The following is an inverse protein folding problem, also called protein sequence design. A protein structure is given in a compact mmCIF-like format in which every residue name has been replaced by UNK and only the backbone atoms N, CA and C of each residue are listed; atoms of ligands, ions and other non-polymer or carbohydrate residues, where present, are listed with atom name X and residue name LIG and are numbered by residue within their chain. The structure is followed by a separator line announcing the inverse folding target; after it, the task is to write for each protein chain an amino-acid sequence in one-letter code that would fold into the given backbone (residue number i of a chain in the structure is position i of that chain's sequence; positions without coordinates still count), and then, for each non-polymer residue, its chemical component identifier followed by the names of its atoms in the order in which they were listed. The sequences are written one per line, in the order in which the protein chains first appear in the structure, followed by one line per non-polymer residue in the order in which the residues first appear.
data_IF_747309099912
#
_entry.id   IF_747309099912
#
_cell.length_a   1.000
_cell.length_b   1.000
_cell.length_c   1.000
_cell.angle_alpha   90.00
_cell.angle_beta   90.00
_cell.angle_gamma   90.00
#
_symmetry.space_group_name_H-M   'P 1'
#
loop_
_entity.id
_entity.type
_entity.pdbx_description
1 polymer ?
#
# COMPACT_ATOMS: atom_id res chain seq x y z
N UNK A 1 -4.86 -0.59 9.91
CA UNK A 1 -5.20 -0.81 11.47
C UNK A 1 -3.48 -2.06 11.94
N UNK A 2 -3.55 -1.40 13.17
CA UNK A 2 -2.63 -1.70 13.71
C UNK A 2 -3.09 -3.42 14.44
N UNK A 3 -2.28 -4.17 14.67
CA UNK A 3 -2.88 -5.50 15.33
C UNK A 3 -2.69 -4.75 16.54
N UNK A 4 -4.24 -5.58 16.85
CA UNK A 4 -4.67 -5.32 18.69
C UNK A 4 -3.48 -5.92 19.45
N UNK A 5 -2.83 -4.98 20.48
CA UNK A 5 -2.09 -4.93 21.03
C UNK A 5 -2.16 -5.81 22.34
N UNK A 6 -1.19 -6.76 22.50
CA UNK A 6 -1.33 -7.49 24.31
C UNK A 6 -1.13 -6.57 25.28
N UNK A 7 -1.88 -6.55 26.18
CA UNK A 7 -1.84 -5.95 27.51
C UNK A 7 -0.29 -6.16 27.82
N UNK A 8 0.61 -5.16 27.88
CA UNK A 8 2.23 -5.04 28.37
C UNK A 8 3.00 -5.26 27.62
N UNK A 9 2.78 -4.92 26.10
CA UNK A 9 3.66 -5.11 25.03
C UNK A 9 3.73 -3.67 24.13
N UNK A 10 4.41 -3.22 24.27
CA UNK A 10 5.58 -2.01 24.03
C UNK A 10 5.15 -1.63 22.43
N UNK A 11 5.56 -0.38 21.58
CA UNK A 11 5.35 -0.49 20.46
C UNK A 11 6.83 -1.81 19.52
N UNK A 12 6.06 -2.38 18.63
CA UNK A 12 6.17 -3.33 17.92
C UNK A 12 7.64 -2.74 16.94
N UNK A 13 8.79 -3.53 17.19
CA UNK A 13 10.07 -3.08 16.43
C UNK A 13 9.57 -3.97 15.23
N UNK A 14 9.08 -3.32 14.21
CA UNK A 14 8.89 -3.65 12.63
C UNK A 14 10.06 -3.56 11.80
N UNK A 15 11.40 -3.67 12.21
CA UNK A 15 12.32 -4.20 11.66
C UNK A 15 12.82 -5.34 11.38
N UNK A 16 12.24 -5.77 12.64
CA UNK A 16 12.30 -7.64 12.60
C UNK A 16 10.93 -8.35 11.76
N UNK A 17 11.41 -9.35 11.49
CA UNK A 17 10.61 -10.31 11.03
C UNK A 17 9.19 -11.08 12.13
N UNK A 18 8.31 -10.73 11.54
CA UNK A 18 6.61 -11.09 12.60
C UNK A 18 6.48 -12.39 12.35
N UNK A 19 7.28 -13.33 13.76
CA UNK A 19 7.21 -14.78 13.81
C UNK A 19 6.59 -15.54 14.50
N UNK A 20 5.72 -14.51 15.44
CA UNK A 20 4.08 -14.66 16.19
C UNK A 20 3.31 -13.75 16.29
N UNK A 21 2.58 -13.61 16.04
CA UNK A 21 1.43 -12.99 16.94
C UNK A 21 0.60 -13.57 17.76
N UNK A 22 0.38 -12.60 18.82
CA UNK A 22 -0.60 -12.81 20.55
C UNK A 22 -1.86 -12.03 20.25
N UNK A 23 -3.10 -12.76 20.38
CA UNK A 23 -4.49 -12.39 20.24
C UNK A 23 -5.01 -12.28 21.51
N UNK A 24 -5.79 -11.59 22.02
CA UNK A 24 -6.16 -11.93 23.55
C UNK A 24 -7.70 -11.62 22.51
N UNK A 25 -8.44 -12.46 22.90
CA UNK A 25 -10.20 -12.54 22.84
C UNK A 25 -10.90 -11.44 23.14
N UNK A 26 -11.45 -10.59 22.29
CA UNK A 26 -12.35 -9.43 23.11
C UNK A 26 -13.93 -9.50 22.91
N UNK A 27 -14.88 -8.57 23.80
CA UNK A 27 -16.06 -8.89 23.35
C UNK A 27 -16.60 -9.00 21.96
N UNK A 28 -16.20 -8.39 20.76
CA UNK A 28 -15.92 -8.73 19.48
C UNK A 28 -16.54 -9.54 18.86
N UNK A 29 -15.14 -10.43 19.31
CA UNK A 29 -14.88 -11.49 18.33
C UNK A 29 -15.15 -13.05 19.45
N UNK A 30 -15.44 -12.70 20.25
CA UNK A 30 -16.15 -14.09 21.43
C UNK A 30 -17.17 -14.50 21.01
N UNK A 31 -17.52 -16.03 21.12
CA UNK A 31 -18.32 -16.48 20.76
C UNK A 31 -18.20 -16.73 19.42
N UNK A 32 -17.60 -16.41 18.79
CA UNK A 32 -17.35 -16.48 17.12
C UNK A 32 -16.25 -18.12 17.03
N UNK A 33 -16.39 -18.71 15.82
CA UNK A 33 -15.43 -19.99 15.43
C UNK A 33 -13.85 -19.19 15.55
N UNK A 34 -12.94 -19.53 16.07
CA UNK A 34 -11.73 -19.49 15.71
C UNK A 34 -10.93 -19.28 14.03
N UNK A 35 -11.35 -19.45 13.41
CA UNK A 35 -10.90 -19.21 11.54
C UNK A 35 -11.82 -17.56 12.19
N UNK A 36 -12.89 -17.74 12.19
CA UNK A 36 -13.02 -16.30 11.86
C UNK A 36 -13.25 -14.85 12.85
N UNK A 37 -12.88 -15.47 13.88
CA UNK A 37 -12.38 -14.27 15.07
C UNK A 37 -10.61 -13.97 14.41
N UNK A 38 -9.70 -14.90 14.11
CA UNK A 38 -8.23 -14.72 13.33
C UNK A 38 -8.58 -13.80 11.99
N UNK A 39 -9.62 -14.44 11.28
CA UNK A 39 -9.82 -13.87 10.17
C UNK A 39 -10.45 -11.84 10.38
N UNK A 40 -10.89 -11.76 11.38
CA UNK A 40 -11.08 -10.26 11.77
C UNK A 40 -9.81 -9.19 12.31
N UNK A 41 -9.01 -10.32 12.94
CA UNK A 41 -7.94 -9.52 13.65
C UNK A 41 -6.55 -9.40 12.16
N UNK A 42 -6.06 -10.76 11.84
CA UNK A 42 -5.16 -10.74 10.62
C UNK A 42 -5.48 -10.90 9.61
N UNK A 43 -5.60 -9.26 9.25
CA UNK A 43 -6.92 -9.04 7.78
C UNK A 43 -6.05 -8.69 6.88
N UNK A 44 -5.11 -9.36 6.74
CA UNK A 44 -3.52 -9.83 5.80
C UNK A 44 -3.35 -11.20 4.98
N UNK A 45 -4.70 -11.63 5.66
CA UNK A 45 -4.75 -13.65 5.23
C UNK A 45 -6.18 -13.84 5.12
N UNK A 46 -6.22 -14.52 4.04
CA UNK A 46 -7.64 -14.82 3.55
C UNK A 46 -8.08 -15.93 4.96
N UNK A 47 -9.22 -16.19 4.96
CA UNK A 47 -9.97 -16.87 5.92
C UNK A 47 -9.67 -18.61 5.71
N UNK A 48 -9.35 -19.04 4.33
CA UNK A 48 -8.76 -20.17 3.84
C UNK A 48 -7.18 -20.59 4.50
N UNK A 49 -6.44 -19.53 4.07
CA UNK A 49 -5.59 -19.15 4.68
C UNK A 49 -5.30 -19.38 6.28
N UNK A 50 -5.70 -19.13 6.79
CA UNK A 50 -6.10 -18.71 8.03
C UNK A 50 -6.26 -20.73 8.34
N UNK A 51 -7.35 -21.18 8.16
CA UNK A 51 -7.80 -22.30 8.12
C UNK A 51 -6.72 -23.15 8.32
N UNK A 52 -5.84 -23.29 6.93
CA UNK A 52 -5.07 -24.28 6.76
C UNK A 52 -3.84 -24.07 7.75
N UNK A 53 -3.66 -22.75 8.41
CA UNK A 53 -2.28 -22.52 9.15
C UNK A 53 -2.96 -23.30 10.75
N UNK A 54 -4.28 -22.99 10.92
CA UNK A 54 -4.65 -23.91 12.43
C UNK A 54 -4.86 -25.21 12.27
N UNK A 55 -4.84 -26.09 10.70
CA UNK A 55 -4.78 -27.52 10.89
C UNK A 55 -3.13 -27.76 10.14
N UNK A 56 -2.48 -26.90 9.87
CA UNK A 56 -0.62 -26.98 10.39
C UNK A 56 -0.54 -26.61 11.71
N UNK A 57 -1.62 -26.75 12.92
CA UNK A 57 -0.58 -26.86 13.96
C UNK A 57 0.03 -25.54 14.60
N UNK A 58 -0.17 -24.19 13.37
CA UNK A 58 0.77 -23.21 13.45
C UNK A 58 -0.11 -21.96 14.46
N UNK A 59 -1.38 -22.37 15.10
CA UNK A 59 -2.13 -21.83 15.80
C UNK A 59 -2.39 -22.48 17.44
N UNK A 60 -2.58 -22.02 18.25
CA UNK A 60 -2.72 -22.44 19.62
C UNK A 60 -3.20 -21.45 19.99
N UNK A 61 -4.58 -21.91 20.71
CA UNK A 61 -5.59 -21.43 21.54
C UNK A 61 -5.44 -21.71 23.26
N UNK A 62 -5.18 -21.49 23.68
CA UNK A 62 -4.72 -21.27 25.79
C UNK A 62 -3.47 -22.26 25.20
N UNK A 63 -2.55 -22.41 24.42
CA UNK A 63 -1.43 -23.14 24.32
C UNK A 63 -1.96 -24.17 23.85
N UNK A 64 -2.77 -24.94 23.55
CA UNK A 64 -3.53 -25.66 22.34
C UNK A 64 -3.49 -26.32 21.18
N UNK A 65 -3.38 -26.47 20.09
CA UNK A 65 -3.73 -27.21 18.96
C UNK A 65 -5.39 -27.39 18.84
N UNK A 66 -6.51 -26.87 18.29
CA UNK A 66 -8.06 -27.15 18.12
C UNK A 66 -8.31 -26.79 16.66
N UNK A 67 -9.55 -27.28 16.61
CA UNK A 67 -10.10 -27.28 15.27
C UNK A 67 -10.45 -25.87 14.52
N UNK A 68 -10.66 -25.44 13.57
CA UNK A 68 -10.87 -23.67 13.03
C UNK A 68 -12.26 -23.51 13.33
N UNK A 69 -13.33 -24.55 13.78
CA UNK A 69 -14.69 -24.88 13.81
C UNK A 69 -15.20 -24.52 15.53
N UNK A 70 -13.58 -24.28 16.60
CA UNK A 70 -13.69 -24.07 17.53
C UNK A 70 -13.97 -22.76 18.10
N UNK A 71 -15.05 -22.54 19.24
CA UNK A 71 -15.56 -20.63 19.40
C UNK A 71 -15.07 -20.38 20.30
N UNK A 72 -14.01 -19.54 20.40
CA UNK A 72 -13.19 -18.59 21.17
C UNK A 72 -14.31 -18.13 22.36
N UNK A 73 -13.58 -17.60 23.36
CA UNK A 73 -13.86 -16.76 24.43
C UNK A 73 -13.43 -15.62 25.13
N UNK A 74 -14.27 -14.58 25.72
CA UNK A 74 -13.69 -13.50 25.96
C UNK A 74 -12.43 -14.01 27.14
N UNK A 75 -11.30 -13.04 27.07
CA UNK A 75 -9.88 -13.49 27.63
C UNK A 75 -9.19 -14.78 27.28
N UNK A 76 -9.62 -15.65 25.88
CA UNK A 76 -9.13 -16.92 25.27
C UNK A 76 -7.41 -15.89 24.61
N UNK A 77 -6.37 -16.67 24.66
CA UNK A 77 -5.55 -15.90 23.95
C UNK A 77 -5.06 -16.76 23.09
N UNK A 78 -4.76 -16.70 21.79
CA UNK A 78 -4.79 -17.33 20.64
C UNK A 78 -2.89 -16.77 20.16
N UNK A 79 -2.36 -18.10 20.04
CA UNK A 79 -0.67 -17.75 19.68
C UNK A 79 -1.01 -17.87 17.86
N UNK A 80 -0.33 -16.99 17.21
CA UNK A 80 -0.12 -17.82 16.17
C UNK A 80 1.07 -17.30 15.33
N UNK A 81 1.71 -18.97 15.42
CA UNK A 81 3.04 -18.73 14.57
C UNK A 81 3.05 -18.23 13.15
N UNK A 82 3.87 -17.56 12.42
CA UNK A 82 3.33 -17.09 11.04
C UNK A 82 4.76 -17.61 10.22
N UNK A 83 4.51 -18.66 9.18
CA UNK A 83 4.72 -19.04 8.43
C UNK A 83 5.98 -18.23 7.54
N UNK A 84 7.34 -18.09 7.27
CA UNK A 84 8.09 -17.99 7.24
C UNK A 84 8.50 -18.30 5.91
N UNK A 85 7.67 -17.57 4.23
CA UNK A 85 7.62 -17.80 3.55
C UNK A 85 8.81 -17.60 2.81
N UNK A 86 9.40 -18.74 2.38
CA UNK A 86 10.96 -19.25 1.80
C UNK A 86 11.23 -18.72 0.31
N UNK A 87 9.68 -18.47 -0.10
CA UNK A 87 9.99 -17.98 -1.95
C UNK A 87 9.03 -16.84 -1.89
N UNK A 88 8.97 -16.30 -0.44
CA UNK A 88 8.60 -14.63 -0.18
C UNK A 88 9.64 -13.88 0.37
N UNK A 89 10.83 -14.45 0.38
CA UNK A 89 11.88 -13.15 0.76
C UNK A 89 12.45 -12.96 -0.59
N UNK A 90 11.47 -11.14 -0.99
CA UNK A 90 12.35 -10.18 -1.64
C UNK A 90 13.69 -10.13 -1.02
N UNK A 91 14.79 -10.47 -1.58
CA UNK A 91 16.04 -9.85 -1.00
C UNK A 91 15.88 -9.52 0.36
N UNK A 92 16.57 -9.90 1.60
CA UNK A 92 16.24 -9.26 2.48
C UNK A 92 17.42 -8.42 2.80
N UNK A 93 18.63 -8.64 2.11
CA UNK A 93 19.50 -7.73 2.00
C UNK A 93 19.64 -6.75 0.96
N UNK A 94 18.36 -6.25 0.54
CA UNK A 94 18.14 -5.52 -1.09
C UNK A 94 17.99 -4.07 0.19
N UNK A 95 18.78 -3.27 0.84
CA UNK A 95 19.10 -2.43 0.97
C UNK A 95 18.07 -1.28 -0.30
N UNK A 96 17.06 -1.00 -0.36
CA UNK A 96 16.62 -0.16 -0.69
C UNK A 96 17.24 1.33 -0.23
N UNK A 97 17.79 2.57 -1.08
CA UNK A 97 18.09 3.69 -0.93
C UNK A 97 16.60 4.67 -1.01
N UNK A 98 16.81 5.12 0.36
CA UNK A 98 15.04 5.90 0.34
C UNK A 98 16.12 7.13 0.88
N UNK A 99 15.48 8.25 0.16
CA UNK A 99 16.05 9.40 0.20
C UNK A 99 15.21 10.19 0.57
N UNK A 100 15.12 10.89 2.01
CA UNK A 100 14.52 11.65 2.69
C UNK A 100 14.35 13.18 2.06
N UNK A 101 13.05 13.58 1.88
CA UNK A 101 12.56 14.81 1.22
C UNK A 101 11.99 15.45 1.94
N UNK A 102 12.01 15.39 3.29
CA UNK A 102 11.70 15.96 4.55
C UNK A 102 12.06 15.43 5.47
N UNK A 103 12.37 16.87 7.00
CA UNK A 103 12.28 15.86 8.10
C UNK A 103 12.27 17.00 8.72
N UNK A 104 11.47 16.97 9.68
CA UNK A 104 11.32 17.72 11.64
C UNK A 104 11.11 16.67 12.57
N UNK A 105 10.74 17.73 13.60
CA UNK A 105 10.30 17.06 14.91
C UNK A 105 9.71 16.16 14.98
N UNK A 106 8.34 16.61 13.80
CA UNK A 106 7.28 15.62 14.27
C UNK A 106 6.81 14.45 12.75
N UNK A 107 7.45 14.99 11.92
CA UNK A 107 7.33 14.26 10.59
C UNK A 107 8.91 14.02 9.57
N UNK A 108 8.72 12.91 8.95
CA UNK A 108 9.73 13.11 8.14
C UNK A 108 8.81 11.99 6.48
N UNK A 109 9.62 12.65 5.09
CA UNK A 109 8.98 12.35 3.96
C UNK A 109 9.83 11.64 3.21
N UNK A 110 9.72 10.71 2.60
CA UNK A 110 11.05 10.03 1.86
C UNK A 110 10.56 10.24 0.27
N UNK A 111 11.35 10.02 -0.75
CA UNK A 111 11.48 9.18 -1.88
C UNK A 111 11.19 7.91 -2.27
N UNK A 112 9.78 7.50 -2.03
CA UNK A 112 9.59 6.03 -2.14
C UNK A 112 9.97 5.74 -3.34
N UNK A 113 11.37 4.21 -3.29
CA UNK A 113 11.36 3.78 -4.98
C UNK A 113 10.62 2.86 -5.14
N UNK A 114 10.42 2.67 -6.61
CA UNK A 114 9.19 1.73 -7.25
C UNK A 114 9.76 0.23 -6.74
N UNK A 115 8.85 -0.53 -6.37
CA UNK A 115 9.30 -1.92 -6.00
C UNK A 115 9.21 -2.29 -4.26
N UNK A 116 9.05 -1.21 -3.64
CA UNK A 116 8.69 -0.95 -2.01
C UNK A 116 7.53 -1.32 -1.67
N UNK A 117 6.65 -2.25 -0.83
CA UNK A 117 5.81 -2.01 -0.22
C UNK A 117 5.65 -0.82 0.75
N UNK A 118 4.87 -0.12 0.94
CA UNK A 118 4.72 1.11 2.30
C UNK A 118 4.95 0.40 3.91
N UNK A 119 4.01 -0.79 4.06
CA UNK A 119 3.52 -1.84 4.84
C UNK A 119 3.74 -3.53 4.59
N UNK A 120 4.15 -4.55 5.57
CA UNK A 120 3.14 -5.05 5.78
C UNK A 120 2.23 -5.65 5.20
N UNK A 121 1.88 -6.46 3.83
CA UNK A 121 0.86 -6.93 3.31
C UNK A 121 0.71 -7.85 2.71
N UNK A 122 0.14 -8.78 2.59
CA UNK A 122 -0.33 -10.03 1.52
C UNK A 122 1.45 -10.93 1.49
N UNK A 123 1.83 -10.66 0.64
CA UNK A 123 3.16 -11.42 0.45
C UNK A 123 4.38 -11.05 0.77
N UNK A 124 4.44 -9.33 0.88
CA UNK A 124 5.54 -8.40 1.37
C UNK A 124 5.46 -8.07 2.41
N UNK A 125 6.36 -9.21 3.56
CA UNK A 125 5.79 -9.85 4.64
C UNK A 125 7.07 -8.67 5.77
N UNK A 126 7.87 -8.78 4.72
CA UNK A 126 9.24 -8.06 4.48
C UNK A 126 10.29 -6.85 3.77
N UNK A 127 10.80 -6.41 4.15
CA UNK A 127 11.63 -5.35 3.40
C UNK A 127 10.67 -4.22 3.04
N UNK A 128 9.71 -4.03 3.51
CA UNK A 128 9.01 -2.22 3.52
C UNK A 128 9.36 -1.05 3.67
N UNK A 129 8.46 -0.31 3.19
CA UNK A 129 9.37 1.25 4.01
C UNK A 129 9.39 1.25 5.11
N UNK A 130 8.12 1.06 5.94
CA UNK A 130 8.30 1.01 7.07
C UNK A 130 9.64 0.16 7.93
N UNK A 131 9.66 -0.81 7.66
CA UNK A 131 10.91 -1.85 7.86
C UNK A 131 12.18 -1.06 8.18
N UNK A 132 12.19 -0.03 7.18
CA UNK A 132 13.53 0.91 6.50
C UNK A 132 13.65 1.96 7.86
N UNK A 133 12.56 2.05 7.64
CA UNK A 133 12.02 3.46 8.93
C UNK A 133 12.49 3.48 9.95
N UNK A 134 11.93 1.99 10.23
CA UNK A 134 12.21 1.36 12.02
C UNK A 134 13.37 1.22 11.98
N UNK A 135 14.40 0.45 10.87
CA UNK A 135 15.76 0.23 11.28
C UNK A 135 16.52 1.23 11.53
N UNK A 136 16.41 2.43 10.56
CA UNK A 136 17.08 3.84 11.16
C UNK A 136 16.49 4.79 11.87
N UNK A 137 15.84 4.57 12.66
CA UNK A 137 15.21 5.75 13.94
C UNK A 137 14.77 4.48 14.75
N UNK A 138 13.97 3.80 15.29
CA UNK A 138 14.06 2.88 16.14
C UNK A 138 15.11 2.69 17.18
N UNK A 139 15.18 3.08 18.65
CA UNK A 139 16.30 2.97 19.20
C UNK A 139 15.27 2.17 20.59
N UNK A 140 14.69 1.01 20.69
CA UNK A 140 14.09 0.12 21.69
C UNK A 140 14.84 0.01 22.53
N UNK A 141 16.10 0.39 22.83
CA UNK A 141 17.12 -0.38 24.05
C UNK A 141 16.95 1.23 24.88
N UNK A 142 16.23 2.37 24.39
CA UNK A 142 16.54 3.45 24.59
C UNK A 142 15.49 4.30 24.72
N UNK A 143 14.60 3.83 25.54
CA UNK A 143 13.09 4.31 25.45
C UNK A 143 12.90 5.99 25.47
N UNK A 144 13.93 6.67 26.42
CA UNK A 144 13.00 8.44 26.15
C UNK A 144 13.95 8.76 24.46
N UNK A 145 14.28 8.01 23.49
CA UNK A 145 14.49 8.29 22.60
C UNK A 145 13.96 7.42 21.08
N UNK A 146 13.29 6.55 21.65
CA UNK A 146 12.78 5.71 20.66
C UNK A 146 11.21 6.73 20.52
N UNK A 147 11.81 6.79 18.80
CA UNK A 147 10.77 7.27 18.21
C UNK A 147 9.63 6.02 17.13
N UNK A 148 8.84 6.21 16.99
CA UNK A 148 8.25 5.49 16.52
C UNK A 148 7.07 5.75 15.24
N UNK A 149 8.04 5.59 14.20
CA UNK A 149 7.09 5.67 12.89
C UNK A 149 5.74 5.24 12.46
N UNK A 150 5.44 6.46 12.32
CA UNK A 150 3.56 6.60 11.59
C UNK A 150 2.86 6.64 10.48
N UNK A 151 2.90 5.44 9.61
CA UNK A 151 2.22 6.03 8.22
C UNK A 151 1.14 6.91 8.51
N UNK A 152 1.45 7.85 7.64
CA UNK A 152 0.44 8.95 7.51
C UNK A 152 -0.34 8.57 6.14
N UNK A 153 0.14 7.79 5.35
CA UNK A 153 -0.72 7.16 3.65
C UNK A 153 0.37 6.41 3.13
N UNK A 154 -0.51 5.76 2.24
CA UNK A 154 0.46 5.21 1.42
C UNK A 154 -0.13 5.08 -0.21
N UNK A 155 1.24 4.18 -0.88
CA UNK A 155 0.89 4.51 -2.39
C UNK A 155 1.42 2.78 -2.59
N UNK A 156 1.00 2.37 -3.94
CA UNK A 156 1.18 1.20 -4.37
C UNK A 156 2.57 0.56 -4.60
N UNK A 157 3.10 -0.53 -4.63
CA UNK A 157 4.58 -1.01 -4.33
C UNK A 157 4.87 -0.58 -5.80
N UNK A 158 4.46 -0.89 -6.86
CA UNK A 158 5.24 -0.33 -8.08
C UNK A 158 5.23 0.92 -8.21
N UNK A 159 4.28 2.06 -7.54
CA UNK A 159 4.60 3.58 -7.78
C UNK A 159 5.45 4.00 -6.48
N UNK A 160 6.38 5.30 -7.04
CA UNK A 160 7.09 5.81 -6.38
C UNK A 160 6.97 7.00 -5.74
N UNK A 161 7.65 7.67 -5.38
CA UNK A 161 7.60 8.96 -4.88
C UNK A 161 7.25 9.01 -3.59
N UNK A 162 6.42 10.48 -2.94
CA UNK A 162 6.46 10.65 -1.72
C UNK A 162 5.33 10.33 -1.02
N UNK A 163 6.58 9.83 -0.06
CA UNK A 163 5.74 8.94 1.50
C UNK A 163 5.80 9.72 2.67
N UNK A 164 4.72 10.36 3.63
CA UNK A 164 4.96 11.31 4.57
C UNK A 164 4.57 9.96 5.46
N UNK A 165 5.44 10.37 6.95
CA UNK A 165 5.43 9.83 8.65
C UNK A 165 5.19 10.37 9.25
N UNK A 166 4.64 10.32 10.42
CA UNK A 166 4.32 10.47 11.41
C UNK A 166 5.35 10.49 12.56
N UNK A 167 6.63 11.17 13.42
CA UNK A 167 7.05 10.33 14.30
C UNK A 167 6.38 10.66 15.59
N UNK A 168 5.88 12.11 15.58
CA UNK A 168 5.28 12.34 16.86
C UNK A 168 3.42 11.76 17.14
N UNK A 169 3.10 11.76 17.99
CA UNK A 169 1.77 10.70 17.59
C UNK A 169 0.67 11.45 18.00
N UNK A 170 0.71 12.93 17.91
CA UNK A 170 -0.15 13.87 18.31
C UNK A 170 -0.21 14.63 16.60
N UNK A 171 0.75 14.73 16.01
CA UNK A 171 0.87 15.64 14.67
C UNK A 171 0.16 14.51 13.74
N UNK A 172 0.69 13.24 14.24
CA UNK A 172 0.55 12.19 12.93
C UNK A 172 -1.19 11.74 13.07
N UNK A 173 -2.15 11.87 14.01
CA UNK A 173 -3.24 11.67 14.34
C UNK A 173 -4.58 13.54 13.84
N UNK A 174 -3.46 14.37 14.26
CA UNK A 174 -4.17 15.68 13.74
C UNK A 174 -3.87 15.68 12.00
N UNK A 175 -2.74 15.56 11.32
CA UNK A 175 -2.73 15.03 9.81
C UNK A 175 -3.49 14.05 9.23
N UNK A 176 -3.33 12.84 9.82
CA UNK A 176 -4.10 11.51 9.16
C UNK A 176 -5.76 12.21 9.18
N UNK A 177 -6.28 13.10 10.33
CA UNK A 177 -7.60 13.43 10.12
C UNK A 177 -7.71 14.32 8.80
N UNK A 178 -6.80 15.16 8.47
CA UNK A 178 -6.80 15.67 7.15
C UNK A 178 -7.11 14.95 5.66
N UNK A 179 -6.30 13.96 5.73
CA UNK A 179 -6.05 12.75 5.00
C UNK A 179 -7.86 12.25 5.03
N UNK A 180 -8.34 11.99 6.08
CA UNK A 180 -9.89 11.36 6.48
C UNK A 180 -11.05 12.59 5.50
N UNK A 181 -10.70 14.04 6.03
CA UNK A 181 -11.35 15.09 5.67
C UNK A 181 -11.04 15.79 4.20
N UNK A 182 -10.09 14.91 3.10
CA UNK A 182 -9.73 15.04 2.06
C UNK A 182 -9.05 16.61 1.96
N UNK A 183 -8.49 17.45 3.02
CA UNK A 183 -7.83 18.56 2.61
C UNK A 183 -6.38 18.41 2.49
N UNK A 184 -5.86 17.09 2.46
CA UNK A 184 -4.72 16.78 2.05
C UNK A 184 -4.48 17.16 0.23
N UNK A 185 -3.93 17.82 -0.53
CA UNK A 185 -3.67 17.95 -1.88
C UNK A 185 -2.59 16.54 -2.23
N UNK A 186 -2.61 16.17 -2.98
CA UNK A 186 -1.92 14.99 -3.82
C UNK A 186 -1.77 15.03 -4.81
N UNK A 187 -0.42 16.12 -5.52
CA UNK A 187 -0.03 15.84 -6.68
C UNK A 187 0.18 14.30 -7.50
N UNK A 188 0.32 13.45 -8.65
CA UNK A 188 0.89 12.75 -9.22
C UNK A 188 1.05 12.85 -10.46
N UNK A 189 2.23 12.40 -11.23
CA UNK A 189 3.05 12.58 -12.36
C UNK A 189 2.71 10.58 -13.13
N UNK A 190 2.04 10.89 -14.50
CA UNK A 190 2.20 9.44 -14.93
C UNK A 190 2.43 9.72 -16.33
N UNK A 191 2.98 8.45 -16.77
CA UNK A 191 3.08 8.14 -18.35
C UNK A 191 1.98 7.06 -18.85
N UNK A 192 1.13 7.62 -19.89
CA UNK A 192 0.35 6.80 -20.21
C UNK A 192 0.25 6.31 -21.80
N UNK A 193 -0.45 5.67 -22.72
CA UNK A 193 -0.76 5.26 -23.68
C UNK A 193 -1.31 5.99 -24.34
N UNK A 194 -0.90 6.39 -25.50
CA UNK A 194 -1.54 7.22 -26.27
C UNK A 194 -1.86 8.82 -25.91
N UNK A 195 -3.18 9.72 -26.28
CA UNK A 195 -3.38 10.98 -25.48
C UNK A 195 -4.92 10.70 -24.78
N UNK A 196 -5.14 11.43 -23.60
CA UNK A 196 -6.36 11.69 -23.36
C UNK A 196 -6.90 12.22 -24.39
N UNK A 197 -8.59 12.63 -24.96
CA UNK A 197 -9.42 13.19 -25.81
C UNK A 197 -8.95 14.61 -25.63
N UNK A 198 -9.08 14.77 -24.47
CA UNK A 198 -8.87 16.51 -23.51
C UNK A 198 -7.82 16.59 -23.04
N UNK A 199 -7.14 17.47 -23.19
CA UNK A 199 -6.07 18.09 -22.62
C UNK A 199 -6.35 18.30 -21.36
N UNK A 200 -7.28 18.23 -20.21
CA UNK A 200 -7.76 18.75 -19.04
C UNK A 200 -9.37 18.19 -18.93
N UNK A 201 -9.36 17.31 -17.51
CA UNK A 201 -10.33 16.84 -17.18
C UNK A 201 -10.83 16.08 -15.95
N UNK A 202 -12.03 15.11 -15.78
CA UNK A 202 -12.56 14.77 -14.40
C UNK A 202 -12.74 13.30 -14.88
N UNK A 203 -12.22 12.44 -14.23
CA UNK A 203 -12.82 11.18 -14.37
C UNK A 203 -13.59 11.20 -12.90
N UNK A 204 -14.92 11.28 -12.86
CA UNK A 204 -15.83 10.75 -11.82
C UNK A 204 -16.56 9.80 -11.79
N UNK A 205 -16.25 8.46 -11.43
CA UNK A 205 -16.31 7.00 -11.76
C UNK A 205 -16.25 6.17 -10.54
N UNK A 206 -17.06 5.48 -9.90
CA UNK A 206 -16.65 4.73 -8.52
C UNK A 206 -15.95 3.29 -9.15
N UNK A 207 -15.45 2.97 -8.26
CA UNK A 207 -14.60 2.34 -7.88
C UNK A 207 -15.55 0.46 -7.54
N UNK A 208 -15.47 -0.87 -8.40
CA UNK A 208 -15.49 -1.85 -7.92
C UNK A 208 -14.91 -3.05 -8.08
N UNK A 209 -14.77 -4.48 -7.22
CA UNK A 209 -14.28 -5.27 -7.48
C UNK A 209 -14.23 -5.62 -9.03
N UNK A 210 -13.52 -5.96 -10.06
CA UNK A 210 -13.52 -6.87 -11.56
C UNK A 210 -13.73 -7.62 -11.62
N UNK A 211 -15.22 -8.41 -11.66
CA UNK A 211 -16.25 -9.92 -11.11
C UNK A 211 -15.73 -10.46 -12.81
N UNK A 212 -15.46 -9.65 -14.15
CA UNK A 212 -15.28 -10.55 -15.10
C UNK A 212 -14.09 -10.83 -15.47
N UNK A 213 -12.89 -10.27 -14.57
CA UNK A 213 -11.40 -10.70 -14.33
C UNK A 213 -10.98 -12.14 -13.67
N UNK A 214 -10.43 -12.97 -14.59
CA UNK A 214 -9.40 -13.78 -13.76
C UNK A 214 -8.85 -13.41 -12.25
N UNK A 215 -8.23 -12.07 -12.26
CA UNK A 215 -7.20 -11.62 -11.23
C UNK A 215 -8.06 -10.72 -10.37
N UNK A 216 -8.40 -11.65 -9.30
CA UNK A 216 -9.13 -11.16 -7.66
C UNK A 216 -8.66 -10.13 -7.08
N UNK A 217 -7.41 -9.51 -7.63
CA UNK A 217 -7.43 -7.89 -7.12
C UNK A 217 -7.53 -6.70 -8.15
N UNK A 218 -8.01 -6.74 -9.57
CA UNK A 218 -8.35 -6.30 -10.30
C UNK A 218 -9.67 -5.71 -10.08
N UNK A 219 -9.33 -4.51 -10.28
CA UNK A 219 -11.31 -3.15 -10.03
C UNK A 219 -11.64 -2.44 -11.49
N UNK A 220 -12.76 -2.29 -11.43
CA UNK A 220 -13.19 -1.39 -12.90
C UNK A 220 -13.66 -0.11 -11.87
N UNK A 221 -13.96 0.48 -13.26
CA UNK A 221 -15.32 1.53 -13.22
C UNK A 221 -16.69 1.45 -12.87
N UNK A 222 -17.61 2.17 -12.57
CA UNK A 222 -19.09 1.80 -12.28
C UNK A 222 -19.45 2.87 -12.58
N UNK A 223 -20.72 3.39 -13.35
CA UNK A 223 -21.34 4.87 -12.46
C UNK A 223 -21.64 5.44 -11.68
N UNK A 224 -21.42 6.60 -11.98
CA UNK A 224 -20.93 7.51 -10.58
C UNK A 224 -21.94 7.42 -9.63
N UNK A 225 -22.22 7.38 -8.43
CA UNK A 225 -23.18 7.10 -7.04
C UNK A 225 -23.33 5.40 -7.09
N UNK A 226 -22.33 4.81 -7.49
CA UNK A 226 -22.45 3.17 -7.55
C UNK A 226 -20.96 2.82 -6.71
N UNK A 227 -20.57 1.43 -6.25
CA UNK A 227 -19.57 1.42 -5.83
C UNK A 227 -18.81 2.47 -4.80
N UNK A 228 -17.24 2.37 -4.93
CA UNK A 228 -16.43 3.09 -3.75
C UNK A 228 -16.30 4.30 -4.84
N UNK A 229 -17.03 5.81 -4.48
CA UNK A 229 -16.88 6.89 -5.03
C UNK A 229 -15.59 7.39 -4.95
N UNK A 230 -15.18 7.63 -6.49
CA UNK A 230 -13.75 8.43 -6.47
C UNK A 230 -13.72 9.40 -7.40
N UNK A 231 -12.96 10.17 -7.64
CA UNK A 231 -12.75 10.98 -8.83
C UNK A 231 -11.31 12.03 -8.53
N UNK A 232 -11.07 11.79 -10.01
CA UNK A 232 -9.53 12.17 -10.38
C UNK A 232 -9.37 12.95 -11.15
N UNK A 233 -8.82 14.15 -11.12
CA UNK A 233 -8.66 15.56 -12.20
C UNK A 233 -7.34 14.79 -12.41
N UNK A 234 -7.31 15.55 -14.14
CA UNK A 234 -6.28 15.13 -15.14
C UNK A 234 -5.64 16.40 -15.78
N UNK A 235 -4.64 16.45 -16.00
CA UNK A 235 -4.10 17.68 -17.04
C UNK A 235 -2.90 17.25 -18.08
N UNK A 236 -2.75 17.16 -18.78
CA UNK A 236 -1.80 16.98 -20.04
C UNK A 236 -0.43 17.37 -19.76
N UNK A 237 0.54 17.24 -19.47
CA UNK A 237 1.76 17.97 -19.57
C UNK A 237 2.64 18.04 -20.76
N UNK A 238 2.74 17.01 -21.23
CA UNK A 238 3.29 17.11 -22.57
C UNK A 238 2.95 15.60 -23.62
N UNK A 239 2.52 15.29 -24.61
CA UNK A 239 2.84 14.04 -25.72
C UNK A 239 3.66 14.46 -26.48
N UNK A 240 4.35 12.76 -27.00
CA UNK A 240 4.41 12.26 -27.99
C UNK A 240 3.94 11.44 -29.24
N UNK A 241 4.56 10.71 -30.16
CA UNK A 241 3.73 9.90 -30.75
C UNK A 241 2.79 8.73 -29.89
N UNK A 242 3.61 8.19 -28.72
CA UNK A 242 3.06 7.25 -28.37
C UNK A 242 2.67 7.30 -26.82
N UNK A 243 3.07 8.37 -26.25
CA UNK A 243 2.70 8.49 -24.79
C UNK A 243 2.12 9.53 -24.32
N UNK A 244 1.26 10.01 -23.22
CA UNK A 244 1.12 11.45 -22.79
C UNK A 244 1.90 11.21 -21.26
N UNK A 245 2.47 11.87 -20.70
CA UNK A 245 3.12 12.72 -19.26
C UNK A 245 1.93 13.88 -18.90
N UNK A 246 1.12 12.89 -17.65
CA UNK A 246 -0.18 13.76 -17.37
C UNK A 246 0.08 13.78 -15.59
N UNK A 247 -0.28 15.36 -15.38
CA UNK A 247 -0.32 15.37 -13.73
C UNK A 247 -1.80 14.70 -13.47
N UNK A 248 -1.71 13.98 -12.39
CA UNK A 248 -2.72 13.66 -11.54
C UNK A 248 -3.43 14.53 -10.58
N UNK A 249 -4.82 14.36 -9.80
CA UNK A 249 -5.00 15.05 -8.84
C UNK A 249 -6.25 14.54 -8.23
N UNK A 250 -5.92 13.51 -7.38
CA UNK A 250 -6.78 12.27 -6.80
C UNK A 250 -8.01 13.49 -5.83
N UNK A 251 -8.95 13.41 -5.65
CA UNK A 251 -9.61 13.92 -4.69
C UNK A 251 -9.89 12.71 -3.70
N UNK A 252 -10.05 11.66 -3.91
CA UNK A 252 -10.12 10.08 -3.32
C UNK A 252 -8.84 9.36 -3.15
N UNK A 253 -8.71 8.71 -2.58
CA UNK A 253 -7.71 8.14 -2.15
C UNK A 253 -8.29 6.24 -2.05
N UNK A 254 -8.57 5.77 -3.35
CA UNK A 254 -8.99 3.84 -3.41
C UNK A 254 -7.92 3.76 -4.25
N UNK A 255 -7.77 2.18 -3.67
CA UNK A 255 -6.95 0.96 -4.01
C UNK A 255 -6.94 1.33 -5.66
N UNK A 256 -6.03 1.37 -6.29
CA UNK A 256 -5.55 1.43 -7.74
C UNK A 256 -6.12 2.64 -8.65
N UNK A 257 -6.87 3.24 -7.71
CA UNK A 257 -7.56 4.64 -8.49
C UNK A 257 -7.31 5.14 -9.68
N UNK A 258 -6.02 5.96 -9.41
CA UNK A 258 -5.68 6.24 -11.07
C UNK A 258 -5.36 5.44 -11.84
N UNK A 259 -4.81 4.57 -11.48
CA UNK A 259 -4.59 3.06 -12.47
C UNK A 259 -6.12 2.94 -13.14
N UNK A 260 -6.91 2.45 -12.71
CA UNK A 260 -8.17 2.31 -12.93
C UNK A 260 -9.10 3.06 -13.78
N UNK A 261 -9.20 4.54 -13.47
CA UNK A 261 -9.14 6.07 -14.01
C UNK A 261 -9.08 6.08 -15.43
N UNK A 262 -7.48 6.19 -15.40
CA UNK A 262 -6.67 6.04 -17.08
C UNK A 262 -7.01 5.29 -17.47
N UNK A 263 -7.02 4.31 -17.45
CA UNK A 263 -7.74 2.65 -18.29
C UNK A 263 -8.81 3.08 -18.95
N UNK A 264 -9.93 3.54 -18.03
CA UNK A 264 -11.17 3.69 -18.11
C UNK A 264 -11.33 4.93 -18.81
N UNK A 265 -10.57 5.58 -19.04
CA UNK A 265 -10.52 6.74 -20.27
C UNK A 265 -9.83 6.31 -21.87
N UNK A 266 -8.96 5.39 -21.37
CA UNK A 266 -8.63 4.52 -22.84
C UNK A 266 -6.93 4.77 -22.94
N UNK A 267 -6.66 5.23 -21.86
CA UNK A 267 -5.33 5.66 -21.67
C UNK A 267 -4.84 4.82 -20.16
N UNK A 268 -4.38 3.64 -20.53
CA UNK A 268 -3.71 3.25 -19.24
C UNK A 268 -2.03 3.78 -19.26
N UNK A 269 -1.45 3.41 -17.90
CA UNK A 269 -0.16 3.72 -17.67
C UNK A 269 0.35 2.49 -18.38
N UNK A 270 1.80 3.33 -18.82
CA UNK A 270 2.74 3.12 -19.19
C UNK A 270 3.32 1.50 -18.17
N UNK A 271 3.80 0.47 -18.68
CA UNK A 271 4.15 -0.45 -18.00
C UNK A 271 3.43 -1.54 -16.56
N UNK A 272 1.87 -0.73 -16.71
CA UNK A 272 0.80 -1.73 -15.63
C UNK A 272 0.26 -2.68 -16.51
N UNK A 273 0.85 -3.97 -15.56
CA UNK A 273 0.71 -5.04 -16.18
C UNK A 273 -1.06 -5.68 -15.82
N UNK A 274 -1.73 -4.95 -14.62
CA UNK A 274 -3.14 -5.07 -14.14
C UNK A 274 -4.07 -4.89 -15.60
N UNK A 275 -3.93 -3.12 -15.47
CA UNK A 275 -4.79 -2.43 -16.41
C UNK A 275 -4.36 -1.89 -17.98
N UNK A 276 -3.21 -2.51 -18.02
CA UNK A 276 -2.37 -2.38 -19.29
C UNK A 276 -3.57 -3.35 -20.51
N UNK A 277 -3.09 -3.04 -21.76
CA UNK A 277 -4.36 -4.12 -23.30
C UNK A 277 -4.26 -5.72 -22.39
N UNK A 278 -3.21 -6.25 -21.82
CA UNK A 278 -3.62 -7.23 -21.59
C UNK A 278 -3.07 -7.77 -19.92
N UNK A 279 -4.09 -8.20 -19.09
CA UNK A 279 -3.93 -8.61 -17.86
C UNK A 279 -3.43 -10.54 -17.35
N UNK A 280 -2.89 -11.33 -19.09
CA UNK A 280 -2.11 -12.14 -18.70
C UNK A 280 -0.53 -12.17 -18.42
N UNK A 281 -0.39 -10.95 -18.51
CA UNK A 281 0.94 -10.23 -18.58
C UNK A 281 1.54 -10.08 -16.69
N UNK A 282 -0.28 -9.39 -16.14
CA UNK A 282 -0.54 -9.96 -14.56
C UNK A 282 0.26 -11.09 -14.25
N UNK A 283 -0.47 -11.60 -14.99
CA UNK A 283 -0.34 -13.23 -14.20
C UNK A 283 0.65 -14.18 -14.30
N UNK A 284 1.78 -14.10 -16.09
CA UNK A 284 2.93 -14.24 -15.58
C UNK A 284 4.05 -13.51 -15.19
N UNK A 285 3.78 -12.43 -14.80
CA UNK A 285 4.81 -11.67 -13.79
C UNK A 285 4.58 -12.25 -12.62
N UNK A 286 3.29 -12.92 -11.96
CA UNK A 286 3.12 -13.52 -10.56
C UNK A 286 4.20 -15.03 -10.47
N UNK A 287 3.66 -15.54 -11.87
CA UNK A 287 4.74 -16.84 -12.24
C UNK A 287 5.99 -16.86 -12.35
N UNK A 288 6.55 -15.72 -12.37
CA UNK A 288 7.82 -15.30 -13.11
C UNK A 288 7.90 -15.94 -14.37
N UNK A 289 7.03 -15.78 -15.12
CA UNK A 289 6.84 -16.23 -16.66
C UNK A 289 6.75 -15.47 -17.83
N UNK A 290 7.31 -14.07 -17.43
CA UNK A 290 7.10 -13.23 -17.93
C UNK A 290 8.53 -13.20 -19.03
N UNK A 291 8.09 -13.28 -20.76
CA UNK A 291 8.88 -13.80 -21.60
C UNK A 291 9.47 -12.30 -21.91
N UNK A 292 10.07 -12.36 -22.69
CA UNK A 292 10.91 -10.80 -23.58
C UNK A 292 9.78 -9.73 -24.12
N UNK A 293 8.71 -10.91 -25.29
CA UNK A 293 7.96 -10.33 -25.83
C UNK A 293 6.88 -9.52 -24.54
N UNK A 294 6.74 -9.62 -23.74
CA UNK A 294 6.01 -9.58 -22.63
C UNK A 294 6.59 -8.60 -21.71
N UNK A 295 7.59 -8.26 -21.68
CA UNK A 295 8.60 -7.05 -21.16
C UNK A 295 8.55 -5.96 -21.94
N UNK A 296 8.70 -6.80 -23.60
CA UNK A 296 8.53 -5.43 -24.65
C UNK A 296 7.59 -4.76 -24.65
N UNK A 297 6.00 -5.46 -24.49
CA UNK A 297 5.01 -4.63 -24.51
C UNK A 297 4.56 -4.15 -23.39
N UNK A 298 4.88 -4.41 -22.25
CA UNK A 298 5.31 -3.32 -20.97
C UNK A 298 5.54 -2.09 -21.41
N UNK A 299 6.53 -2.02 -22.01
CA UNK A 299 7.47 -0.69 -22.22
C UNK A 299 8.49 -0.56 -20.49
N UNK A 300 8.10 -0.68 -19.52
CA UNK A 300 8.87 -0.52 -18.36
C UNK A 300 8.05 -1.87 -17.70
N UNK A 301 9.23 -2.23 -16.70
CA UNK A 301 9.13 -3.20 -15.38
C UNK A 301 8.06 -2.76 -14.03
N UNK A 302 7.52 -1.55 -14.55
CA UNK A 302 6.54 -1.13 -13.13
C UNK A 302 5.26 -0.26 -14.23
N UNK A 303 4.29 0.23 -13.29
CA UNK A 303 3.32 0.61 -13.79
C UNK A 303 4.06 2.42 -13.58
N UNK A 304 3.96 3.16 -14.71
CA UNK A 304 4.29 4.70 -14.73
C UNK A 304 3.49 5.42 -13.67
N UNK A 305 3.77 5.35 -12.59
CA UNK A 305 3.12 6.31 -11.60
C UNK A 305 3.64 7.11 -10.77
N UNK A 306 4.09 7.91 -10.29
CA UNK A 306 4.60 8.98 -9.47
C UNK A 306 3.84 9.71 -8.53
N UNK A 307 4.06 9.23 -6.95
CA UNK A 307 3.76 10.69 -5.96
C UNK A 307 4.47 11.56 -6.25
N UNK A 308 4.68 12.82 -7.00
CA UNK A 308 5.05 13.95 -7.39
C UNK A 308 4.96 14.89 -6.11
N UNK A 309 4.33 15.11 -5.55
CA UNK A 309 3.74 15.93 -4.74
C UNK A 309 2.53 15.70 -3.49
N UNK A 310 3.06 16.26 -2.08
CA UNK A 310 1.76 16.59 -1.20
C UNK A 310 1.80 17.76 -0.56
N UNK A 311 0.57 18.13 -0.06
CA UNK A 311 0.50 19.56 0.42
C UNK A 311 -0.64 19.01 1.81
N UNK A 312 -0.33 19.29 2.84
CA UNK A 312 -0.94 19.71 3.78
C UNK A 312 -1.07 20.74 4.95
N UNK A 313 -2.04 20.81 5.54
CA UNK A 313 -1.57 22.07 6.97
C UNK A 313 -0.68 21.28 7.63
N UNK A 314 0.52 21.82 8.34
CA UNK A 314 1.41 21.38 9.32
C UNK A 314 1.19 22.12 10.89
N UNK A 315 0.56 20.85 11.54
CA UNK A 315 -0.04 21.14 13.01
C UNK A 315 0.79 22.17 13.72
N UNK A 316 2.01 21.87 13.57
CA UNK A 316 3.15 22.52 14.48
C UNK A 316 3.68 23.90 14.05
N UNK A 317 3.68 24.33 12.68
CA UNK A 317 4.03 25.44 12.10
C UNK A 317 2.74 26.38 11.77
N UNK A 318 1.71 25.73 11.75
CA UNK A 318 0.70 26.63 11.84
C UNK A 318 0.15 26.96 9.99
N UNK A 319 1.01 26.60 8.99
CA UNK A 319 1.01 26.74 8.08
C UNK A 319 0.84 25.39 6.57
N UNK A 320 0.77 25.85 5.24
CA UNK A 320 1.04 24.45 4.63
C UNK A 320 2.10 24.14 4.39
N UNK A 321 2.51 22.94 4.07
CA UNK A 321 3.91 22.69 3.79
C UNK A 321 3.11 21.82 2.25
N UNK A 322 4.15 21.78 1.42
CA UNK A 322 4.19 20.87 0.39
C UNK A 322 6.12 20.40 -0.21
N UNK A 323 5.78 18.91 -0.03
CA UNK A 323 6.98 17.99 -0.12
C UNK A 323 6.64 17.70 -1.82
N UNK A 324 8.19 17.58 -2.66
CA UNK A 324 7.61 17.46 -4.03
C UNK A 324 9.21 16.47 -4.12
N UNK A 325 8.89 15.29 -4.76
CA UNK A 325 9.70 14.26 -5.60
C UNK A 325 9.98 14.39 -6.63
N UNK A 326 11.45 14.51 -6.99
CA UNK A 326 12.13 14.56 -8.26
C UNK A 326 11.38 13.46 -9.53
N UNK A 327 11.04 14.15 -10.60
CA UNK A 327 10.34 13.21 -11.72
C UNK A 327 11.51 11.95 -12.30
N UNK A 328 11.19 10.48 -12.37
CA UNK A 328 11.81 9.54 -12.43
C UNK A 328 12.34 10.22 -13.89
N UNK A 329 13.31 9.08 -13.56
CA UNK A 329 14.66 9.53 -15.18
C UNK A 329 14.12 8.94 -16.48
N UNK A 330 13.21 7.51 -15.90
CA UNK A 330 12.31 6.49 -16.70
C UNK A 330 11.64 7.65 -17.46
N UNK A 331 10.65 8.25 -16.94
CA UNK A 331 9.60 9.55 -17.26
C UNK A 331 9.99 9.90 -18.22
N UNK A 332 11.33 10.73 -18.23
CA UNK A 332 11.76 11.78 -19.12
C UNK A 332 12.88 10.96 -20.52
N UNK A 333 12.99 9.80 -20.21
CA UNK A 333 13.31 9.25 -20.79
C UNK A 333 12.38 8.73 -22.64
N UNK A 334 10.70 8.16 -21.37
CA UNK A 334 10.13 8.24 -22.61
C UNK A 334 9.47 9.10 -23.16
N UNK A 335 9.48 10.59 -22.63
CA UNK A 335 9.13 11.53 -23.42
C UNK A 335 9.78 12.01 -24.26
N UNK A 336 11.11 11.87 -24.05
CA UNK A 336 12.22 12.09 -25.32
C UNK A 336 12.10 11.77 -26.96
#
# INVERSE_FOLDING_TARGET
MSLPRYPGEGPRDLSKPLEQVRVLVDARTAGQRLDLALAAVLTWRSRSSIARMIEQGMVRLQGRVVPPSRKVRVGDTIEVDIPQDPVAQPNQDARFDVPILYEDECMIAVDKPPGMAVHPSGRHLHGTLIHELHRRYRRPDEPDYDVVQRLLHRIDMETSGVVAVGLDEQFHHQVRKQFEDRLVQKGYLAVVHGRPVDDEGVVDRGIVPDKASAVRLKLTTCEPGSGQSAVTNYRVVRSNDRFSLVELRPETGRTHQIRVHMAAIGCPLVGDKLYGADEQLFLQGIAGELDDAGRDALVLDRHALHSSSLTFFHPRKGRDVTIEAPLPHEFADLMA
#
